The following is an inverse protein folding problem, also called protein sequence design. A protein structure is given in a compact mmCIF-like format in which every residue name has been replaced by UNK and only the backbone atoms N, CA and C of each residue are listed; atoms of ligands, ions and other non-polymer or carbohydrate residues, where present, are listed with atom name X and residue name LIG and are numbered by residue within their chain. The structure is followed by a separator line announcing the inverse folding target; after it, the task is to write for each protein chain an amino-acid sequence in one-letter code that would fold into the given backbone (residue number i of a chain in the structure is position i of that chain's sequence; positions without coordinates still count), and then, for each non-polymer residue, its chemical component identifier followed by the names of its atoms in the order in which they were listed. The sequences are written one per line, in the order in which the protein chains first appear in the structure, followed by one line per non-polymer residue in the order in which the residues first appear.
data_IF_116158074925
#
_entry.id   IF_116158074925
#
_cell.length_a   1.000
_cell.length_b   1.000
_cell.length_c   1.000
_cell.angle_alpha   90.00
_cell.angle_beta   90.00
_cell.angle_gamma   90.00
#
_symmetry.space_group_name_H-M   'P 1'
#
loop_
_entity.id
_entity.type
_entity.pdbx_description
1 polymer ?
#
# COMPACT_ATOMS: atom_id res chain seq x y z
N UNK A 1 16.08 1.82 6.01
CA UNK A 1 15.64 2.86 5.40
C UNK A 1 14.46 3.19 4.64
N UNK A 2 13.43 3.01 5.49
CA UNK A 2 12.17 3.11 5.05
C UNK A 2 11.62 5.00 4.17
N UNK A 3 11.68 4.59 2.40
CA UNK A 3 11.25 5.54 1.82
C UNK A 3 10.12 6.48 2.04
N UNK A 4 9.93 7.63 2.29
CA UNK A 4 8.76 8.64 2.30
C UNK A 4 7.82 7.39 0.95
N UNK A 5 6.36 7.58 1.85
CA UNK A 5 5.63 7.24 1.04
C UNK A 5 4.67 8.06 -0.06
N UNK A 6 5.06 8.06 -1.16
CA UNK A 6 4.66 8.99 -2.45
C UNK A 6 2.97 8.55 -2.69
N UNK A 7 2.38 9.70 -2.90
CA UNK A 7 1.28 9.83 -4.31
C UNK A 7 1.03 8.57 -5.06
N UNK A 8 -0.41 7.76 -4.24
CA UNK A 8 -1.12 6.37 -5.14
C UNK A 8 -2.15 7.02 -6.11
N UNK A 9 -2.31 6.44 -7.40
CA UNK A 9 -3.05 7.25 -8.14
C UNK A 9 -3.43 5.85 -9.01
N UNK A 10 -4.81 6.07 -8.63
CA UNK A 10 -5.81 4.42 -9.05
C UNK A 10 -6.08 4.57 -10.43
N UNK A 11 -6.31 4.12 -11.15
CA UNK A 11 -6.48 4.21 -12.90
C UNK A 11 -7.90 4.60 -13.29
N UNK A 12 -8.44 5.17 -12.52
CA UNK A 12 -9.63 6.08 -12.69
C UNK A 12 -9.43 7.60 -11.78
N UNK A 13 -8.00 8.04 -12.18
CA UNK A 13 -7.19 9.33 -11.47
C UNK A 13 -7.38 9.91 -10.16
N UNK A 14 -8.17 9.10 -9.36
CA UNK A 14 -8.64 8.85 -7.82
C UNK A 14 -6.66 8.90 -7.24
N UNK A 15 -6.91 10.17 -6.91
CA UNK A 15 -5.73 10.16 -5.81
C UNK A 15 -5.10 10.07 -4.20
N UNK A 16 -4.24 9.05 -3.80
CA UNK A 16 -4.55 9.15 -2.11
C UNK A 16 -2.91 9.46 -1.99
N UNK A 17 -3.14 10.24 -0.49
CA UNK A 17 -1.75 10.92 -0.19
C UNK A 17 -2.10 9.73 0.96
N UNK A 18 -1.11 9.26 1.18
CA UNK A 18 -0.67 7.97 2.38
C UNK A 18 -0.55 9.43 3.73
N UNK A 19 -0.78 9.10 5.13
CA UNK A 19 -0.73 9.90 5.91
C UNK A 19 0.44 9.70 6.36
N UNK A 20 1.57 10.42 7.29
CA UNK A 20 2.59 10.04 7.48
C UNK A 20 2.71 9.25 8.63
N UNK A 21 1.81 8.98 9.12
CA UNK A 21 1.62 7.61 10.31
C UNK A 21 1.09 6.30 9.88
N UNK A 22 1.07 6.23 8.04
CA UNK A 22 0.60 5.00 7.74
C UNK A 22 1.81 4.50 7.15
N UNK A 23 2.04 3.58 7.85
CA UNK A 23 3.61 2.50 7.54
C UNK A 23 3.70 1.47 6.40
N UNK A 24 2.50 1.20 5.97
CA UNK A 24 2.36 0.66 4.49
C UNK A 24 1.18 1.05 3.52
N UNK A 25 1.29 0.65 2.73
CA UNK A 25 0.35 0.55 1.14
C UNK A 25 -1.40 -0.16 1.68
N UNK A 26 -1.04 -0.91 2.29
CA UNK A 26 -2.35 -1.31 2.57
C UNK A 26 -3.25 -0.78 3.67
N UNK A 27 -2.54 0.00 4.87
CA UNK A 27 -2.81 0.86 5.51
C UNK A 27 -3.92 1.98 5.06
N UNK A 28 -3.03 2.42 3.77
CA UNK A 28 -3.13 3.34 3.51
C UNK A 28 -4.33 3.41 2.49
N UNK A 29 -4.74 2.30 2.29
CA UNK A 29 -5.72 2.03 1.04
C UNK A 29 -7.26 1.57 2.33
N UNK A 30 -6.43 0.76 3.47
CA UNK A 30 -8.06 1.03 4.16
C UNK A 30 -8.33 2.45 4.59
N UNK A 31 -7.48 3.19 5.16
CA UNK A 31 -7.50 4.04 5.40
C UNK A 31 -8.58 5.47 5.01
N UNK A 32 -8.82 4.97 3.08
CA UNK A 32 -9.22 5.28 2.51
C UNK A 32 -10.60 4.43 2.18
N UNK A 33 -11.25 3.60 2.54
CA UNK A 33 -12.25 2.94 2.52
C UNK A 33 -12.24 2.01 1.34
N UNK A 34 -11.05 1.99 0.85
CA UNK A 34 -11.03 0.54 -0.36
C UNK A 34 -10.84 -0.63 0.26
N UNK A 35 -11.71 -1.36 0.32
CA UNK A 35 -12.23 -2.76 0.54
C UNK A 35 -11.20 -3.64 -0.37
N UNK A 36 -9.93 -4.17 0.45
CA UNK A 36 -8.97 -5.17 -0.15
C UNK A 36 -9.11 -6.32 0.62
N UNK A 37 -9.62 -7.22 -0.29
CA UNK A 37 -9.67 -9.00 0.43
C UNK A 37 -8.44 -9.43 0.98
N UNK A 38 -8.40 -9.37 2.38
CA UNK A 38 -6.83 -9.76 2.93
C UNK A 38 -7.06 -11.22 3.72
N UNK A 39 -6.73 -12.14 3.75
CA UNK A 39 -6.79 -13.64 4.60
C UNK A 39 -5.53 -13.15 5.58
N UNK A 40 -4.81 -12.99 5.33
CA UNK A 40 -3.53 -12.38 6.29
C UNK A 40 -3.02 -11.15 6.77
N UNK A 41 -2.24 -10.87 7.55
CA UNK A 41 -2.08 -9.23 7.81
C UNK A 41 -0.56 -9.46 7.72
N UNK A 42 0.16 -10.38 7.57
CA UNK A 42 1.59 -10.27 7.95
C UNK A 42 2.06 -11.07 6.40
N UNK A 43 1.44 -10.77 5.14
CA UNK A 43 2.25 -10.91 3.81
C UNK A 43 2.43 -12.16 3.21
N UNK A 44 2.01 -13.31 4.42
CA UNK A 44 2.53 -14.60 3.78
C UNK A 44 1.34 -15.73 2.82
N UNK A 45 0.09 -14.67 2.72
CA UNK A 45 -1.28 -15.44 1.69
C UNK A 45 -1.47 -15.08 0.56
N UNK A 46 -0.66 -14.09 0.08
CA UNK A 46 -0.36 -14.10 -1.46
C UNK A 46 -1.77 -13.12 -1.88
N UNK A 47 -2.88 -12.89 -0.91
CA UNK A 47 -4.50 -12.55 -1.16
C UNK A 47 -4.31 -10.93 -1.47
N UNK A 48 -3.81 -10.22 -1.03
CA UNK A 48 -3.71 -8.43 -0.47
C UNK A 48 -2.65 -8.27 -2.99
N UNK A 49 -2.72 -9.02 -4.04
CA UNK A 49 -2.36 -8.80 -4.99
C UNK A 49 -2.87 -7.57 -5.66
N UNK A 50 -2.29 -6.42 -5.80
CA UNK A 50 -2.51 -5.12 -6.52
C UNK A 50 -1.62 -5.02 -7.65
N UNK A 51 -1.78 -4.81 -9.27
CA UNK A 51 -1.53 -4.24 -10.11
C UNK A 51 -0.70 -3.14 -10.05
N UNK A 52 0.58 -3.23 -9.97
CA UNK A 52 1.23 -1.76 -10.19
C UNK A 52 1.39 -1.34 -12.00
N UNK A 53 0.57 -0.25 -12.31
CA UNK A 53 0.37 0.06 -13.13
C UNK A 53 1.57 0.79 -13.68
N UNK A 54 2.55 1.47 -12.92
CA UNK A 54 3.19 2.61 -13.18
C UNK A 54 4.36 3.06 -12.01
N UNK A 55 5.76 2.96 -11.46
CA UNK A 55 6.46 3.24 -10.51
C UNK A 55 6.89 2.09 -9.88
N UNK A 56 7.49 2.18 -8.44
CA UNK A 56 7.86 0.77 -7.93
C UNK A 56 7.31 0.93 -6.54
N UNK A 57 7.71 -0.22 -5.46
CA UNK A 57 7.15 -0.24 -4.33
C UNK A 57 7.89 -0.93 -3.83
N UNK A 58 8.22 -0.43 -2.60
CA UNK A 58 9.89 -0.97 -1.46
C UNK A 58 8.81 -1.87 -0.77
N UNK A 59 9.38 -3.27 -0.26
CA UNK A 59 9.05 -4.03 0.73
C UNK A 59 9.62 -3.33 2.05
N UNK A 60 9.28 -2.30 3.70
CA UNK A 60 9.97 -2.52 4.18
C UNK A 60 9.59 -3.57 5.13
N UNK A 61 11.37 -4.61 5.02
CA UNK A 61 11.32 -5.75 5.92
C UNK A 61 11.08 -4.98 7.14
N UNK A 62 11.07 -6.09 8.14
CA UNK A 62 11.32 -5.22 9.67
C UNK A 62 12.32 -5.47 10.58
N UNK A 63 13.49 -5.17 9.43
CA UNK A 63 15.24 -4.86 9.75
C UNK A 63 15.49 -3.69 9.18
N UNK A 64 14.78 -2.64 9.31
CA UNK A 64 15.44 -1.16 8.03
C UNK A 64 15.60 -0.35 8.75
#
# INVERSE_FOLDING_TARGET
MCTKPGIITFRDDRQLKPRANTTTLLKSLEAYGIEIEYQCWEGYCNSYRLRLLKGAVQECAPDC
#
